data_IF_933279739893
#
_entry.id   IF_933279739893
#
_cell.length_a   1.000
_cell.length_b   1.000
_cell.length_c   1.000
_cell.angle_alpha   90.00
_cell.angle_beta   90.00
_cell.angle_gamma   90.00
#
_symmetry.space_group_name_H-M   'P 1'
#
loop_
_entity.id
_entity.type
_entity.pdbx_description
1 polymer ?
#
# COMPACT_ATOMS: atom_id res chain seq x y z
N UNK A 1 7.29 21.80 -20.84
CA UNK A 1 6.53 21.29 -18.90
C UNK A 1 7.33 20.64 -18.17
N UNK A 2 7.64 20.98 -17.00
CA UNK A 2 8.43 20.30 -15.75
C UNK A 2 7.75 18.77 -15.42
N UNK A 3 8.14 18.27 -15.65
CA UNK A 3 7.49 16.95 -15.55
C UNK A 3 6.80 16.57 -13.67
N UNK A 4 6.03 15.49 -13.42
CA UNK A 4 5.28 15.71 -12.18
C UNK A 4 5.52 14.39 -12.13
N UNK A 5 5.77 13.97 -11.24
CA UNK A 5 5.80 12.23 -10.73
C UNK A 5 6.26 12.15 -9.12
N UNK A 6 6.70 11.02 -8.93
CA UNK A 6 7.12 10.08 -7.96
C UNK A 6 8.59 10.49 -7.76
N UNK A 7 8.76 11.49 -6.33
CA UNK A 7 10.19 12.09 -6.72
C UNK A 7 11.11 11.19 -5.37
N UNK A 8 10.60 10.58 -3.98
CA UNK A 8 10.95 9.59 -3.37
C UNK A 8 9.72 9.04 -2.98
N UNK A 9 9.94 7.43 -2.22
CA UNK A 9 9.14 6.22 -1.73
C UNK A 9 9.67 5.89 -0.74
N UNK A 10 8.84 5.82 0.44
CA UNK A 10 9.21 4.91 1.64
C UNK A 10 8.39 3.74 2.48
N UNK A 11 9.13 3.12 2.94
CA UNK A 11 7.92 1.79 3.17
C UNK A 11 8.61 1.41 5.00
N UNK A 12 7.12 1.02 5.42
CA UNK A 12 7.00 0.76 7.02
C UNK A 12 6.29 -0.47 6.94
N UNK A 13 6.80 -1.42 8.12
CA UNK A 13 5.82 -2.76 8.32
C UNK A 13 5.46 -2.84 9.91
N UNK A 14 4.19 -3.45 10.14
CA UNK A 14 4.62 -3.67 11.77
C UNK A 14 6.09 -4.08 12.08
N UNK A 15 6.27 -4.34 13.57
CA UNK A 15 7.15 -4.65 14.34
C UNK A 15 6.62 -6.49 14.41
N UNK A 16 5.85 -6.95 14.21
CA UNK A 16 5.90 -8.70 14.50
C UNK A 16 5.43 -9.34 12.65
N UNK A 17 6.17 -10.38 12.88
CA UNK A 17 5.16 -11.24 11.33
C UNK A 17 5.03 -12.38 11.90
N UNK A 18 4.26 -13.39 11.17
CA UNK A 18 3.57 -14.68 11.30
C UNK A 18 3.91 -14.83 10.14
N UNK A 19 4.81 -16.36 9.96
CA UNK A 19 4.97 -17.03 8.87
C UNK A 19 4.03 -17.91 8.85
N UNK A 20 3.55 -18.53 7.57
CA UNK A 20 2.44 -19.40 6.93
C UNK A 20 2.80 -20.59 7.04
N UNK A 21 3.67 -21.08 7.26
CA UNK A 21 4.23 -22.38 7.34
C UNK A 21 3.48 -22.59 9.09
N UNK A 22 3.44 -21.71 10.17
CA UNK A 22 2.95 -22.00 10.92
C UNK A 22 1.53 -21.62 11.39
N UNK A 23 1.10 -21.02 10.68
CA UNK A 23 -0.36 -21.13 10.28
C UNK A 23 -0.58 -22.30 9.51
N UNK A 24 -0.25 -23.18 8.71
CA UNK A 24 -0.50 -24.31 8.03
C UNK A 24 -0.94 -25.43 8.75
N UNK A 25 0.39 -25.70 9.43
CA UNK A 25 0.47 -26.71 10.85
C UNK A 25 -0.78 -26.48 11.73
N UNK A 26 -0.82 -25.31 12.06
CA UNK A 26 -2.19 -25.42 12.79
C UNK A 26 -3.33 -25.49 12.35
N UNK A 27 -3.44 -25.10 10.72
CA UNK A 27 -5.13 -25.27 10.75
C UNK A 27 -4.71 -26.71 9.96
N UNK A 28 -3.95 -27.11 9.87
CA UNK A 28 -3.72 -28.82 9.24
C UNK A 28 -3.89 -28.75 7.89
N UNK A 29 -3.02 -27.80 7.10
CA UNK A 29 -3.29 -27.55 5.44
C UNK A 29 -1.81 -27.78 5.13
N UNK A 30 -1.68 -28.28 3.55
CA UNK A 30 -0.58 -28.28 3.10
C UNK A 30 -0.30 -26.73 2.84
N UNK A 31 1.11 -26.33 3.28
CA UNK A 31 1.64 -24.82 3.16
C UNK A 31 1.60 -24.73 1.80
N UNK A 32 1.95 -25.73 0.53
CA UNK A 32 1.65 -25.02 -0.76
C UNK A 32 0.49 -24.44 -1.10
N UNK A 33 -0.37 -24.50 -0.04
CA UNK A 33 -1.82 -23.81 -0.34
C UNK A 33 -1.12 -22.41 -0.42
N UNK A 34 -0.64 -22.02 0.72
CA UNK A 34 0.09 -20.81 0.91
C UNK A 34 1.08 -20.36 -0.39
N UNK A 35 2.29 -20.44 0.14
CA UNK A 35 3.28 -20.45 -0.88
C UNK A 35 3.15 -20.17 -2.36
N UNK A 36 2.67 -20.99 -3.12
CA UNK A 36 1.74 -21.97 -4.26
C UNK A 36 0.84 -21.16 -4.81
N UNK A 37 -0.22 -21.46 -3.60
CA UNK A 37 -1.72 -21.32 -4.40
C UNK A 37 -2.09 -19.99 -4.29
N UNK A 38 -1.61 -19.28 -3.13
CA UNK A 38 -1.96 -17.91 -3.03
C UNK A 38 -0.60 -16.93 -3.16
N UNK A 39 0.17 -17.58 -3.11
CA UNK A 39 1.74 -16.84 -3.56
C UNK A 39 2.28 -15.92 -2.22
N UNK A 40 1.98 -16.23 -1.13
CA UNK A 40 2.29 -15.76 0.52
C UNK A 40 3.15 -16.28 1.27
N UNK A 41 4.10 -15.68 2.29
CA UNK A 41 5.01 -16.22 2.77
C UNK A 41 4.63 -16.47 3.90
N UNK A 42 4.35 -15.41 4.34
CA UNK A 42 4.36 -14.66 5.51
C UNK A 42 3.29 -13.22 5.74
N UNK A 43 2.68 -12.53 6.56
CA UNK A 43 2.42 -11.52 6.72
C UNK A 43 2.56 -10.75 7.97
N UNK A 44 2.67 -9.32 7.67
CA UNK A 44 3.26 -8.26 8.97
C UNK A 44 1.95 -8.28 9.77
N UNK A 45 2.35 -8.26 11.01
CA UNK A 45 1.44 -7.97 12.05
C UNK A 45 1.69 -6.51 13.23
N UNK A 46 0.88 -5.94 13.43
CA UNK A 46 1.89 -4.62 14.67
C UNK A 46 1.29 -4.89 15.44
N UNK A 47 2.32 -4.10 16.56
CA UNK A 47 2.39 -4.77 18.03
C UNK A 47 1.21 -4.10 18.56
N UNK A 48 0.84 -3.95 19.53
CA UNK A 48 -0.50 -3.12 20.14
C UNK A 48 0.13 -1.30 20.42
N UNK A 49 0.88 -1.12 20.37
CA UNK A 49 1.65 0.13 20.24
C UNK A 49 2.05 0.66 18.70
N UNK A 50 1.25 -0.07 18.05
CA UNK A 50 1.25 0.32 16.36
C UNK A 50 0.02 0.32 16.30
N UNK A 51 0.04 1.47 14.65
CA UNK A 51 -1.70 1.88 14.05
C UNK A 51 -1.05 2.19 12.27
N UNK A 52 -2.26 2.19 11.95
CA UNK A 52 -1.73 3.25 10.78
C UNK A 52 -1.56 4.59 10.83
N UNK A 53 -1.12 4.90 11.90
CA UNK A 53 -0.89 6.40 12.69
C UNK A 53 0.73 6.02 12.82
N UNK A 54 1.00 5.11 12.84
CA UNK A 54 2.33 4.75 13.76
C UNK A 54 3.35 4.41 12.72
N UNK A 55 2.65 3.69 11.58
CA UNK A 55 3.50 3.02 10.40
C UNK A 55 3.22 3.92 9.26
N UNK A 56 2.60 4.83 8.80
CA UNK A 56 2.11 6.39 7.87
C UNK A 56 3.40 6.92 8.47
N UNK A 57 3.38 7.60 9.97
CA UNK A 57 4.66 8.12 9.95
C UNK A 57 5.29 7.96 10.39
N UNK A 58 6.09 6.64 10.39
CA UNK A 58 7.30 6.17 10.51
C UNK A 58 8.24 5.94 9.12
N UNK A 59 7.36 5.51 7.69
CA UNK A 59 7.40 5.42 6.67
C UNK A 59 7.46 7.20 6.52
N UNK A 60 7.06 8.10 6.49
CA UNK A 60 7.11 9.30 5.71
C UNK A 60 8.13 10.05 7.07
N UNK A 61 8.49 9.63 7.84
CA UNK A 61 9.87 10.31 8.80
C UNK A 61 10.65 9.78 7.92
N UNK A 62 11.21 9.17 7.42
CA UNK A 62 12.30 8.84 6.46
C UNK A 62 12.69 9.50 5.06
N UNK A 63 11.32 10.32 4.40
CA UNK A 63 10.88 10.72 3.54
C UNK A 63 11.46 12.55 4.03
N UNK A 64 11.17 12.52 5.21
CA UNK A 64 10.90 14.08 6.15
C UNK A 64 13.02 14.09 6.19
N UNK A 65 13.30 13.17 6.79
CA UNK A 65 14.69 13.00 7.34
C UNK A 65 15.73 13.74 5.94
N UNK A 66 15.33 12.71 4.34
CA UNK A 66 15.88 13.15 3.49
C UNK A 66 16.06 14.27 2.75
N UNK A 67 14.51 14.51 2.79
CA UNK A 67 14.26 15.73 2.17
C UNK A 67 13.56 17.10 2.55
N UNK A 68 13.65 17.24 3.93
CA UNK A 68 13.11 17.95 4.57
C UNK A 68 11.63 18.12 4.96
N UNK A 69 10.78 19.38 5.37
CA UNK A 69 9.39 20.03 5.27
C UNK A 69 9.42 20.65 4.35
N UNK A 70 10.38 20.78 3.34
CA UNK A 70 9.94 22.75 2.66
C UNK A 70 9.42 22.45 1.34
N UNK A 71 8.33 23.31 0.85
CA UNK A 71 7.13 23.00 0.17
C UNK A 71 6.32 21.84 0.25
N UNK A 72 6.50 21.15 1.24
CA UNK A 72 4.77 20.42 0.96
C UNK A 72 3.95 21.17 2.44
N UNK A 73 2.98 20.99 1.42
CA UNK A 73 1.82 21.71 1.86
C UNK A 73 0.60 21.45 1.77
N UNK A 74 1.08 20.00 1.39
CA UNK A 74 -0.49 19.42 1.55
C UNK A 74 0.07 17.87 2.15
N UNK A 75 -0.66 17.06 2.87
CA UNK A 75 -0.48 15.29 3.13
C UNK A 75 -2.01 14.81 2.61
N UNK A 76 -1.97 13.91 1.88
CA UNK A 76 -2.68 13.12 1.53
C UNK A 76 -3.09 11.41 2.32
N UNK A 77 -3.52 10.96 3.12
CA UNK A 77 -3.50 10.03 3.95
C UNK A 77 -4.67 9.13 3.16
N UNK A 78 -4.45 8.20 2.86
CA UNK A 78 -5.16 7.41 1.99
C UNK A 78 -5.00 6.03 3.35
N UNK A 79 -6.77 5.33 3.36
CA UNK A 79 -6.14 4.05 4.48
C UNK A 79 -8.09 3.82 4.13
N UNK A 80 -8.26 2.55 4.44
CA UNK A 80 -9.60 2.10 4.89
C UNK A 80 -9.36 1.58 6.42
N UNK A 81 -8.54 1.68 7.04
CA UNK A 81 -8.16 1.15 8.52
C UNK A 81 -8.02 2.13 9.31
N UNK A 82 -9.17 3.04 9.00
CA UNK A 82 -9.00 4.75 9.52
C UNK A 82 -9.46 4.21 11.36
N UNK A 83 -9.12 5.23 12.03
CA UNK A 83 -8.96 4.97 13.68
C UNK A 83 -9.49 6.03 14.13
N UNK A 84 -10.74 7.02 13.43
CA UNK A 84 -11.83 7.56 13.84
C UNK A 84 -12.03 8.37 12.93
N UNK A 85 -13.57 8.40 13.38
CA UNK A 85 -14.93 8.85 12.03
C UNK A 85 -14.54 9.93 11.50
N UNK A 86 -13.62 10.99 11.96
CA UNK A 86 -13.95 12.23 11.77
C UNK A 86 -12.61 12.54 11.37
N UNK A 87 -11.99 12.34 12.18
CA UNK A 87 -10.53 13.51 12.32
C UNK A 87 -9.30 12.49 11.48
N UNK A 88 -8.94 12.72 10.48
CA UNK A 88 -8.05 12.18 9.50
C UNK A 88 -6.92 11.77 10.19
N UNK A 89 -6.62 10.44 9.79
CA UNK A 89 -5.12 10.17 10.34
C UNK A 89 -4.03 11.04 10.34
N UNK A 90 -4.23 11.51 9.59
CA UNK A 90 -2.47 12.54 8.53
C UNK A 90 -2.33 13.69 9.44
N UNK A 91 -3.39 13.85 10.04
CA UNK A 91 -3.44 15.08 11.22
C UNK A 91 -2.92 14.95 12.38
N UNK A 92 -2.88 13.27 12.76
CA UNK A 92 -2.17 12.70 13.98
C UNK A 92 -0.30 13.20 13.60
N UNK A 93 0.15 12.45 12.23
CA UNK A 93 0.93 12.17 11.64
C UNK A 93 1.66 13.68 11.52
N UNK A 94 0.92 14.58 10.78
CA UNK A 94 1.51 15.80 10.86
C UNK A 94 2.06 16.66 12.11
N UNK A 95 1.60 15.84 13.13
CA UNK A 95 1.96 16.18 14.55
C UNK A 95 3.08 15.90 15.04
N UNK A 96 2.91 14.44 15.06
CA UNK A 96 4.38 13.63 14.88
C UNK A 96 5.64 13.94 14.40
N UNK A 97 5.29 14.40 12.99
CA UNK A 97 6.37 14.67 12.09
C UNK A 97 7.01 16.26 12.03
N UNK A 98 6.15 17.17 13.48
CA UNK A 98 6.85 18.72 13.15
C UNK A 98 6.21 19.37 12.23
N UNK A 99 5.31 19.25 11.33
CA UNK A 99 5.29 19.86 9.84
C UNK A 99 4.60 21.11 10.02
N UNK A 100 5.12 21.88 9.40
CA UNK A 100 4.70 23.48 9.55
C UNK A 100 2.95 23.28 9.49
N UNK A 101 2.61 24.64 9.98
CA UNK A 101 1.40 24.74 10.44
C UNK A 101 0.79 25.24 9.41
N UNK A 102 1.37 25.76 8.03
CA UNK A 102 0.69 25.91 6.87
C UNK A 102 0.31 24.52 5.73
N UNK A 103 0.12 23.55 6.67
CA UNK A 103 -0.28 22.20 5.55
C UNK A 103 -1.56 21.84 5.38
N UNK A 104 -2.47 21.67 4.51
CA UNK A 104 -3.45 20.97 4.18
C UNK A 104 -3.41 19.70 4.68
N UNK A 105 -4.41 18.62 5.35
CA UNK A 105 -4.38 17.52 5.57
C UNK A 105 -5.83 16.63 4.93
N UNK A 106 -5.77 15.43 4.23
CA UNK A 106 -7.83 15.11 4.22
C UNK A 106 -6.95 13.87 4.08
N UNK A 107 -7.93 12.48 4.74
CA UNK A 107 -7.86 11.44 4.65
C UNK A 107 -8.66 11.14 3.16
N UNK A 108 -8.24 9.94 2.78
CA UNK A 108 -9.02 9.82 1.00
C UNK A 108 -9.40 8.12 1.25
N UNK A 109 -10.24 7.60 1.35
CA UNK A 109 -11.20 6.31 1.33
C UNK A 109 -11.77 5.70 0.16
N UNK A 110 -10.98 5.11 -0.26
CA UNK A 110 -11.87 4.57 -1.38
C UNK A 110 -10.79 3.05 -1.35
N UNK A 111 -11.44 2.16 -0.40
CA UNK A 111 -11.04 0.58 0.15
C UNK A 111 -8.86 0.60 0.04
N UNK A 112 -8.36 -0.82 -1.27
CA UNK A 112 -7.14 -0.41 -1.26
C UNK A 112 -6.76 0.46 -2.77
N UNK A 113 -7.91 1.45 -3.29
CA UNK A 113 -7.35 2.32 -4.15
C UNK A 113 -7.11 3.36 -3.78
N UNK A 114 -7.54 3.92 -2.51
CA UNK A 114 -7.36 5.28 -1.95
C UNK A 114 -5.95 5.53 -2.06
N UNK A 115 -4.97 5.22 -1.75
CA UNK A 115 -3.47 5.26 -2.59
C UNK A 115 -3.51 5.89 -3.94
N UNK A 116 -3.77 5.52 -4.91
CA UNK A 116 -3.82 6.10 -5.92
C UNK A 116 -4.35 7.23 -6.39
N UNK A 117 -5.74 7.31 -5.74
CA UNK A 117 -6.37 8.76 -6.06
C UNK A 117 -5.94 9.59 -5.18
N UNK A 118 -4.80 8.94 -4.26
CA UNK A 118 -4.32 10.38 -3.53
C UNK A 118 -2.72 10.63 -4.09
N UNK A 119 -2.06 9.94 -5.21
CA UNK A 119 -1.64 10.19 -6.16
C UNK A 119 -1.96 10.87 -6.99
N UNK A 120 -2.94 10.99 -7.76
CA UNK A 120 -3.88 11.52 -8.95
C UNK A 120 -4.11 12.89 -8.37
N UNK A 121 -4.62 12.90 -7.08
CA UNK A 121 -4.96 14.32 -6.21
C UNK A 121 -3.54 15.25 -6.32
N UNK A 122 -2.71 14.16 -5.79
CA UNK A 122 -0.88 15.09 -5.46
C UNK A 122 -0.41 15.76 -6.54
N UNK A 123 -0.50 14.50 -7.84
CA UNK A 123 -0.23 15.12 -9.49
C UNK A 123 -0.92 16.50 -9.84
N UNK A 124 -2.23 16.55 -9.80
CA UNK A 124 -3.26 18.11 -10.19
C UNK A 124 -2.68 19.18 -9.05
N UNK A 125 -2.40 19.16 -7.89
CA UNK A 125 -1.78 20.02 -7.19
C UNK A 125 -0.38 20.77 -7.40
N UNK A 126 0.52 19.44 -7.73
CA UNK A 126 1.95 20.01 -8.09
C UNK A 126 1.80 20.75 -9.80
N UNK A 127 0.70 20.26 -10.26
CA UNK A 127 0.97 20.72 -11.84
C UNK A 127 0.34 22.22 -11.54
N UNK A 128 -0.48 22.19 -10.94
CA UNK A 128 -1.52 23.78 -10.55
C UNK A 128 -0.42 24.72 -9.81
N UNK A 129 0.52 23.99 -9.07
CA UNK A 129 1.81 24.55 -8.21
C UNK A 129 3.37 24.25 -8.42
N UNK A 130 3.98 24.39 -8.94
CA UNK A 130 5.22 23.21 -9.53
C UNK A 130 6.36 23.13 -8.27
N UNK A 131 5.95 24.16 -7.48
CA UNK A 131 7.01 24.64 -6.15
C UNK A 131 6.36 24.25 -4.83
N UNK A 132 5.26 23.65 -4.90
CA UNK A 132 4.43 22.87 -4.07
C UNK A 132 4.81 21.10 -3.95
N UNK A 133 5.34 20.18 -2.67
CA UNK A 133 5.41 18.95 -2.73
C UNK A 133 4.16 18.49 -2.05
N UNK A 134 3.94 17.20 -2.14
CA UNK A 134 2.50 16.58 -1.71
C UNK A 134 3.12 15.52 -0.96
N UNK A 135 2.74 15.21 0.20
CA UNK A 135 3.13 14.18 1.15
C UNK A 135 1.81 12.95 0.80
N UNK A 136 2.02 11.65 -0.08
CA UNK A 136 1.19 11.10 0.16
C UNK A 136 1.60 9.68 0.83
N UNK A 137 0.42 9.70 2.15
CA UNK A 137 0.86 8.28 2.95
C UNK A 137 -0.78 7.25 2.46
N UNK A 138 -0.18 6.11 2.04
CA UNK A 138 -1.22 4.67 2.09
C UNK A 138 -0.29 4.07 3.37
N UNK A 139 -1.38 4.05 4.70
CA UNK A 139 -1.46 2.50 5.15
C UNK A 139 -2.24 2.04 5.91
N UNK A 140 -2.28 1.04 6.17
CA UNK A 140 -3.48 -0.09 6.20
C UNK A 140 -2.94 -1.40 7.57
N UNK A 141 -4.22 -1.59 8.27
CA UNK A 141 -3.97 -3.05 8.78
C UNK A 141 -5.21 -4.05 8.24
N UNK A 142 -4.91 -4.97 7.31
CA UNK A 142 -5.75 -5.78 6.63
C UNK A 142 -5.86 -6.94 7.40
N UNK A 143 -7.41 -7.04 7.80
CA UNK A 143 -7.74 -7.69 9.52
C UNK A 143 -9.42 -8.47 8.33
N UNK A 144 -9.00 -9.96 7.87
CA UNK A 144 -10.43 -11.17 8.19
C UNK A 144 -10.62 -11.33 9.36
N UNK A 145 -11.65 -12.58 9.54
CA UNK A 145 -12.13 -13.04 10.53
C UNK A 145 -10.85 -14.84 10.29
N UNK A 146 -10.58 -14.94 11.58
CA UNK A 146 -10.36 -15.77 12.05
C UNK A 146 -10.74 -17.49 11.39
N UNK A 147 -9.59 -18.32 11.11
CA UNK A 147 -10.29 -19.41 10.66
C UNK A 147 -10.25 -19.22 9.52
N UNK A 148 -10.61 -18.47 8.75
CA UNK A 148 -11.30 -17.96 7.13
C UNK A 148 -10.41 -18.12 6.03
N UNK A 149 -10.96 -18.71 4.98
CA UNK A 149 -10.07 -18.53 3.74
C UNK A 149 -9.02 -17.43 3.46
N UNK A 150 -9.70 -16.42 4.19
CA UNK A 150 -9.24 -14.45 4.22
C UNK A 150 -7.77 -14.60 5.12
N UNK A 151 -7.98 -15.35 5.94
CA UNK A 151 -6.88 -15.06 7.20
C UNK A 151 -5.42 -15.10 6.19
N UNK A 152 -4.98 -16.16 5.94
CA UNK A 152 -3.69 -16.12 4.93
C UNK A 152 -3.20 -15.30 4.19
N UNK A 153 -3.68 -13.97 4.02
CA UNK A 153 -3.68 -12.90 3.15
C UNK A 153 -4.02 -11.32 4.04
N UNK A 154 -3.88 -11.49 5.01
CA UNK A 154 -3.58 -10.47 6.28
C UNK A 154 -2.48 -9.97 5.91
N UNK A 155 -1.94 -8.07 6.76
CA UNK A 155 -1.25 -7.65 6.90
C UNK A 155 -1.26 -6.51 7.13
N UNK A 156 -0.07 -5.93 7.29
CA UNK A 156 -0.01 -4.34 7.32
C UNK A 156 1.00 -3.90 7.49
N UNK A 157 1.40 -2.39 7.01
CA UNK A 157 2.38 -1.39 6.61
C UNK A 157 1.77 -0.55 6.26
N UNK A 158 2.43 0.55 5.25
CA UNK A 158 2.60 2.17 4.77
C UNK A 158 3.57 1.99 3.56
N UNK A 159 2.97 2.76 2.89
CA UNK A 159 3.90 3.40 1.80
C UNK A 159 3.69 5.14 2.11
N UNK A 160 5.37 5.91 2.10
CA UNK A 160 5.06 7.32 2.13
C UNK A 160 5.30 7.57 0.59
N UNK A 161 5.31 8.39 0.02
CA UNK A 161 5.34 8.92 -1.86
C UNK A 161 5.24 10.45 -1.38
N UNK A 162 6.20 10.89 -1.70
CA UNK A 162 6.91 12.55 -2.13
C UNK A 162 6.54 12.61 -3.59
N UNK A 163 5.33 12.94 -3.63
CA UNK A 163 5.25 13.82 -4.93
C UNK A 163 5.45 15.34 -5.26
N UNK A 164 6.37 15.52 -6.08
CA UNK A 164 6.36 16.78 -6.75
C UNK A 164 7.10 17.01 -8.24
N UNK A 165 7.16 18.19 -9.10
CA UNK A 165 7.95 18.44 -10.32
C UNK A 165 9.57 18.34 -9.88
N UNK A 166 9.92 17.84 -11.30
CA UNK A 166 11.12 17.32 -12.07
C UNK A 166 11.29 15.86 -10.76
N UNK A 167 10.81 15.12 -10.97
CA UNK A 167 10.89 13.45 -9.83
C UNK A 167 11.91 13.07 -10.36
N UNK A 168 12.82 12.49 -8.98
CA UNK A 168 14.20 11.83 -9.26
C UNK A 168 13.45 10.13 -9.27
N UNK A 169 11.98 9.62 -9.51
CA UNK A 169 12.38 7.99 -9.41
C UNK A 169 11.38 8.04 -10.84
N UNK A 170 10.14 8.21 -10.87
CA UNK A 170 9.30 7.77 -12.07
C UNK A 170 8.70 9.36 -12.14
N UNK A 171 8.49 9.90 -13.31
CA UNK A 171 7.69 10.67 -14.18
C UNK A 171 6.58 10.40 -14.34
N UNK A 172 5.29 11.02 -14.31
CA UNK A 172 3.72 10.26 -14.27
C UNK A 172 3.64 10.87 -15.34
N UNK A 173 3.01 10.03 -16.45
CA UNK A 173 2.22 10.15 -17.59
C UNK A 173 0.86 10.64 -17.70
N UNK A 174 0.47 11.80 -18.78
CA UNK A 174 -0.82 12.38 -18.25
C UNK A 174 -2.28 11.25 -18.50
N UNK A 175 -2.13 10.50 -19.26
CA UNK A 175 -3.12 9.77 -19.67
C UNK A 175 -3.08 8.65 -18.35
N UNK A 176 -4.31 8.60 -18.50
CA UNK A 176 -4.90 7.06 -16.87
C UNK A 176 -5.89 6.49 -17.78
N UNK A 177 -6.41 5.44 -17.23
CA UNK A 177 -7.61 4.90 -17.62
C UNK A 177 -8.25 4.51 -16.27
N UNK A 178 -9.67 4.38 -16.13
CA UNK A 178 -10.24 4.24 -14.98
C UNK A 178 -11.50 3.19 -15.20
N UNK A 179 -11.91 2.75 -14.69
CA UNK A 179 -12.61 1.79 -14.14
C UNK A 179 -13.90 1.79 -13.22
N UNK A 180 -14.83 1.68 -12.69
CA UNK A 180 -15.57 2.24 -11.88
C UNK A 180 -16.98 1.07 -12.10
N UNK A 181 -17.32 0.18 -10.97
CA UNK A 181 -18.15 -0.49 -11.10
C UNK A 181 -19.19 -0.82 -9.18
N UNK A 182 -20.33 -0.50 -9.19
CA UNK A 182 -20.95 -0.92 -8.08
C UNK A 182 -21.04 -2.43 -7.62
N UNK A 183 -20.32 -2.78 -7.07
CA UNK A 183 -19.78 -4.68 -6.53
C UNK A 183 -19.86 -4.62 -5.44
N UNK A 184 -20.61 -5.65 -4.57
CA UNK A 184 -20.13 -6.31 -2.79
C UNK A 184 -19.21 -6.86 -3.13
N UNK A 185 -17.95 -7.04 -3.67
CA UNK A 185 -16.60 -7.94 -3.51
C UNK A 185 -16.33 -8.00 -2.65
N UNK A 186 -15.58 -6.95 -1.30
CA UNK A 186 -15.31 -6.90 -0.03
C UNK A 186 -15.61 -5.64 0.05
N UNK A 187 -16.22 -5.46 1.59
CA UNK A 187 -16.69 -4.15 2.22
C UNK A 187 -16.25 -4.70 3.96
N UNK A 188 -16.03 -3.46 4.39
CA UNK A 188 -16.35 -3.71 5.92
C UNK A 188 -17.21 -2.66 6.93
N UNK A 189 -18.47 -3.25 6.81
CA UNK A 189 -19.59 -2.05 7.68
C UNK A 189 -18.73 -1.72 8.88
N UNK A 190 -19.94 -0.35 9.36
CA UNK A 190 -18.78 0.22 10.55
C UNK A 190 -19.10 0.04 11.35
N UNK A 191 -19.51 -1.51 11.94
CA UNK A 191 -19.89 -2.08 13.61
C UNK A 191 -18.94 -3.35 13.19
N UNK A 192 -17.85 -3.51 12.35
CA UNK A 192 -17.60 -4.44 12.06
C UNK A 192 -15.85 -3.85 12.56
N UNK A 193 -14.49 -4.57 13.12
CA UNK A 193 -13.67 -4.75 12.99
C UNK A 193 -12.42 -5.79 12.15
N UNK A 194 -13.26 -6.51 10.98
CA UNK A 194 -13.07 -7.37 10.10
C UNK A 194 -13.98 -7.53 8.77
N UNK A 195 -13.09 -7.80 7.75
CA UNK A 195 -13.82 -7.40 7.03
C UNK A 195 -14.82 -8.68 6.20
N UNK A 196 -15.58 -8.51 5.07
CA UNK A 196 -16.21 -9.31 4.97
C UNK A 196 -16.14 -9.54 3.25
N UNK A 197 -15.81 -10.25 2.50
CA UNK A 197 -15.73 -11.20 1.14
C UNK A 197 -16.60 -12.06 0.34
N UNK A 198 -16.92 -11.73 -0.66
CA UNK A 198 -17.27 -12.48 -1.70
C UNK A 198 -15.78 -12.83 -2.16
N UNK A 199 -15.04 -14.09 -2.43
CA UNK A 199 -13.70 -14.24 -3.43
C UNK A 199 -13.94 -14.68 -4.35
N UNK A 200 -15.01 -15.01 -4.97
CA UNK A 200 -15.18 -15.34 -6.65
C UNK A 200 -15.39 -14.14 -6.73
N UNK A 201 -16.46 -13.45 -6.81
CA UNK A 201 -16.60 -12.05 -6.78
C UNK A 201 -15.40 -10.72 -6.84
N UNK A 202 -14.51 -11.05 -6.13
CA UNK A 202 -13.84 -10.65 -5.86
C UNK A 202 -12.26 -10.22 -7.09
N UNK A 203 -12.30 -11.65 -7.37
CA UNK A 203 -11.15 -12.38 -8.37
C UNK A 203 -11.92 -11.48 -9.77
N UNK A 204 -13.27 -11.50 -9.89
CA UNK A 204 -13.96 -11.22 -10.95
C UNK A 204 -14.38 -9.68 -11.30
N UNK A 205 -14.31 -9.09 -10.32
CA UNK A 205 -14.39 -7.90 -10.13
C UNK A 205 -13.27 -6.80 -10.62
N UNK A 206 -11.87 -7.75 -9.87
CA UNK A 206 -10.23 -7.47 -9.95
C UNK A 206 -10.09 -7.15 -11.32
N UNK A 207 -10.21 -8.61 -12.30
CA UNK A 207 -9.94 -8.87 -13.48
C UNK A 207 -11.05 -7.78 -14.47
N UNK A 208 -11.47 -7.36 -14.22
CA UNK A 208 -12.87 -6.26 -15.25
C UNK A 208 -12.45 -5.40 -14.37
N UNK A 209 -11.85 -5.21 -13.69
CA UNK A 209 -11.40 -3.86 -13.75
C UNK A 209 -10.31 -3.32 -14.09
N UNK A 210 -9.37 -4.56 -14.45
CA UNK A 210 -7.97 -4.25 -14.81
C UNK A 210 -8.67 -3.87 -16.20
N UNK A 211 -9.13 -5.00 -16.97
CA UNK A 211 -9.08 -4.96 -18.33
C UNK A 211 -10.09 -3.44 -18.48
N UNK A 212 -10.85 -3.29 -17.71
CA UNK A 212 -11.70 -2.32 -18.03
C UNK A 212 -10.92 -0.77 -18.25
N UNK A 213 -9.85 -0.57 -17.45
CA UNK A 213 -8.94 0.33 -17.50
C UNK A 213 -7.87 0.58 -18.31
N UNK A 214 -7.72 -0.72 -18.84
CA UNK A 214 -6.72 -0.81 -20.07
C UNK A 214 -7.44 -0.10 -21.02
N UNK A 215 -8.70 -0.57 -21.30
CA UNK A 215 -9.48 0.09 -22.47
C UNK A 215 -9.87 1.38 -22.75
N UNK A 216 -9.43 1.64 -21.15
CA UNK A 216 -10.12 3.39 -21.25
C UNK A 216 -8.83 3.87 -21.19
N UNK A 217 -7.42 3.49 -20.53
CA UNK A 217 -6.00 3.77 -21.16
C UNK A 217 -5.94 4.10 -22.29
N UNK A 218 -5.93 3.26 -23.35
CA UNK A 218 -6.11 2.97 -24.87
C UNK A 218 -6.57 4.09 -25.35
N UNK A 219 -8.34 4.11 -25.21
CA UNK A 219 -9.00 5.30 -25.50
C UNK A 219 -8.58 6.63 -25.17
N UNK A 220 -8.06 6.76 -24.20
CA UNK A 220 -7.58 8.61 -23.90
C UNK A 220 -6.04 8.37 -24.34
N UNK A 221 -5.31 7.63 -25.20
CA UNK A 221 -4.38 7.72 -26.06
C UNK A 221 -3.25 7.21 -24.88
N UNK A 222 -3.25 6.90 -23.90
CA UNK A 222 -2.24 6.02 -23.32
C UNK A 222 -1.23 4.96 -24.38
N UNK A 223 0.26 4.44 -23.80
CA UNK A 223 0.73 3.94 -24.83
C UNK A 223 0.06 2.68 -25.08
N UNK A 224 0.82 2.20 -26.17
CA UNK A 224 0.58 0.90 -26.36
C UNK A 224 1.20 -0.57 -25.45
N UNK A 225 0.65 -2.11 -25.01
CA UNK A 225 0.88 -2.46 -24.76
C UNK A 225 2.82 -2.77 -24.66
N UNK A 226 3.33 -3.44 -25.75
CA UNK A 226 4.86 -3.51 -26.11
C UNK A 226 5.17 -2.68 -25.69
N UNK A 227 4.73 -1.11 -25.44
CA UNK A 227 5.65 -0.18 -25.16
C UNK A 227 5.85 0.04 -23.19
N UNK A 228 5.38 -0.74 -22.58
CA UNK A 228 5.18 -0.99 -21.37
C UNK A 228 6.54 -2.16 -20.77
N UNK A 229 7.13 -2.19 -19.90
CA UNK A 229 8.32 -2.74 -19.83
C UNK A 229 7.85 -3.54 -19.06
N UNK A 230 7.59 -2.98 -18.00
CA UNK A 230 6.26 -3.71 -16.48
C UNK A 230 5.72 -3.35 -16.15
N UNK A 231 4.77 -4.40 -15.02
CA UNK A 231 3.69 -3.94 -14.63
C UNK A 231 3.92 -4.09 -13.57
N UNK A 232 3.31 -3.23 -12.33
CA UNK A 232 3.18 -3.66 -11.09
C UNK A 232 1.24 -3.12 -10.70
N UNK A 233 1.45 -4.07 -9.81
CA UNK A 233 -0.06 -4.79 -9.26
C UNK A 233 -0.49 -3.90 -7.90
N UNK A 234 -1.54 -3.73 -7.55
CA UNK A 234 -2.22 -3.61 -6.63
C UNK A 234 -2.57 -5.20 -6.03
N UNK A 235 -1.88 -5.91 -5.00
CA UNK A 235 -1.85 -6.87 -4.61
C UNK A 235 -2.59 -7.23 -3.56
N UNK A 236 -3.94 -7.85 -3.59
CA UNK A 236 -4.39 -8.70 -2.21
C UNK A 236 -3.53 -10.07 -2.03
N UNK A 237 -3.16 -10.51 -3.24
CA UNK A 237 -2.31 -11.69 -2.71
C UNK A 237 -1.56 -11.94 -4.07
N UNK A 238 -0.23 -12.23 -4.52
CA UNK A 238 0.22 -12.24 -5.74
C UNK A 238 0.08 -13.20 -7.17
N UNK A 239 -0.86 -14.12 -6.41
CA UNK A 239 -1.60 -14.76 -7.58
C UNK A 239 -2.91 -13.48 -8.01
N UNK A 240 -2.88 -12.87 -7.03
CA UNK A 240 -4.14 -12.21 -8.26
C UNK A 240 -4.08 -11.73 -9.32
N UNK A 241 -2.79 -10.77 -8.72
CA UNK A 241 -2.00 -9.80 -9.81
C UNK A 241 -1.61 -11.01 -11.61
N UNK A 242 -1.22 -12.26 -11.26
CA UNK A 242 -0.92 -13.11 -12.36
C UNK A 242 -2.59 -13.63 -12.74
N UNK A 243 -3.73 -13.69 -12.17
CA UNK A 243 -4.57 -13.88 -12.93
C UNK A 243 -5.15 -12.91 -13.65
N UNK A 244 -5.04 -11.64 -13.03
CA UNK A 244 -5.55 -10.62 -13.98
C UNK A 244 -4.83 -9.98 -15.09
N UNK A 245 -3.45 -10.18 -15.00
CA UNK A 245 -2.45 -9.82 -15.95
C UNK A 245 -2.28 -10.92 -16.76
N UNK A 246 -2.58 -12.37 -17.18
CA UNK A 246 -3.36 -13.35 -17.79
C UNK A 246 -4.62 -13.11 -18.56
N UNK A 247 -5.42 -12.41 -17.94
CA UNK A 247 -6.47 -11.88 -18.70
C UNK A 247 -6.26 -10.59 -19.75
N UNK A 248 -5.52 -9.80 -19.49
CA UNK A 248 -5.40 -8.53 -19.62
C UNK A 248 -4.27 -8.97 -21.28
N UNK A 249 -3.44 -10.02 -21.33
CA UNK A 249 -2.52 -10.40 -22.49
C UNK A 249 -3.21 -11.23 -23.34
N UNK A 250 -4.33 -11.84 -22.79
CA UNK A 250 -5.43 -12.82 -23.60
C UNK A 250 -5.97 -11.68 -24.48
N UNK A 251 -6.25 -10.64 -24.05
CA UNK A 251 -7.47 -9.16 -24.23
C UNK A 251 -7.05 -8.39 -25.74
N UNK A 252 -5.48 -8.36 -25.28
CA UNK A 252 -4.37 -7.92 -26.35
C UNK A 252 -3.84 -8.71 -27.03
N UNK A 253 -4.19 -9.71 -27.19
CA UNK A 253 -3.30 -10.45 -27.81
C UNK A 253 -1.58 -10.91 -27.50
N UNK A 254 -1.40 -10.30 -26.46
CA UNK A 254 0.06 -10.74 -26.05
C UNK A 254 0.63 -12.09 -25.06
N UNK A 255 1.56 -12.30 -25.42
CA UNK A 255 2.43 -13.26 -24.35
C UNK A 255 2.76 -13.14 -23.36
N UNK A 256 2.45 -13.68 -22.35
CA UNK A 256 2.66 -13.32 -20.75
C UNK A 256 3.95 -14.37 -20.01
N UNK A 257 4.35 -14.27 -19.91
CA UNK A 257 5.43 -15.16 -18.59
C UNK A 257 5.20 -14.76 -17.39
N UNK A 258 5.02 -15.38 -16.31
CA UNK A 258 4.36 -15.01 -15.00
C UNK A 258 6.27 -14.36 -14.25
N UNK A 259 6.90 -14.70 -14.53
CA UNK A 259 8.21 -14.50 -14.05
C UNK A 259 8.62 -12.87 -13.94
N UNK A 260 7.49 -12.06 -15.07
CA UNK A 260 7.56 -11.03 -15.76
C UNK A 260 7.19 -9.95 -14.44
N UNK A 261 6.40 -10.37 -13.56
CA UNK A 261 5.90 -9.72 -12.41
C UNK A 261 6.74 -10.19 -10.93
N UNK A 262 7.52 -11.18 -10.69
CA UNK A 262 7.95 -11.98 -10.17
C UNK A 262 8.99 -10.59 -8.90
N UNK A 263 9.23 -9.58 -9.22
CA UNK A 263 10.23 -9.09 -8.87
C UNK A 263 9.68 -7.91 -7.87
N UNK A 264 7.90 -7.63 -8.62
CA UNK A 264 6.92 -6.86 -8.04
C UNK A 264 6.74 -7.26 -7.01
N UNK A 265 6.47 -8.87 -6.35
CA UNK A 265 5.92 -9.62 -5.56
C UNK A 265 6.90 -9.74 -4.50
N UNK A 266 8.19 -9.80 -4.39
CA UNK A 266 9.08 -9.90 -3.41
C UNK A 266 8.83 -9.21 -1.99
N UNK A 267 8.16 -8.12 -1.95
CA UNK A 267 8.25 -7.61 -0.68
C UNK A 267 6.71 -7.95 -0.14
N UNK A 268 5.88 -7.92 -0.65
CA UNK A 268 4.45 -8.12 -0.79
C UNK A 268 3.95 -9.53 0.06
N UNK A 269 4.86 -10.67 -0.76
CA UNK A 269 5.08 -12.10 0.03
C UNK A 269 5.48 -11.83 1.45
N UNK A 270 5.94 -11.22 2.07
CA UNK A 270 6.41 -11.16 3.27
C UNK A 270 5.41 -9.99 4.39
N UNK A 271 4.97 -9.13 3.40
CA UNK A 271 4.25 -8.35 4.40
C UNK A 271 2.32 -8.89 4.49
N UNK A 272 2.28 -9.48 3.61
CA UNK A 272 0.69 -9.86 3.44
C UNK A 272 0.47 -8.71 2.83
N UNK A 273 -1.29 -8.44 2.49
CA UNK A 273 -2.07 -7.20 2.26
C UNK A 273 -1.97 -6.26 2.90
N UNK A 274 -1.64 -5.21 2.11
CA UNK A 274 -1.57 -3.68 2.90
C UNK A 274 -1.75 -2.76 2.31
N UNK A 275 -3.75 -3.04 2.07
CA UNK A 275 -4.63 -2.63 1.09
C UNK A 275 -3.74 -1.35 0.11
N UNK A 276 -3.97 -0.08 0.90
CA UNK A 276 -3.56 1.29 -0.12
C UNK A 276 -2.46 1.17 -0.65
N UNK A 277 -1.31 0.48 0.33
CA UNK A 277 0.26 0.21 0.52
C UNK A 277 0.53 -0.74 -0.61
N UNK A 278 -0.11 -1.88 -0.74
CA UNK A 278 0.28 -3.25 -1.87
C UNK A 278 0.59 -2.58 -2.93
N UNK A 279 0.45 -1.90 -3.94
CA UNK A 279 0.80 -1.20 -5.11
C UNK A 279 1.94 -0.85 -4.81
N UNK A 280 1.99 0.01 -3.95
CA UNK A 280 3.70 1.00 -3.61
C UNK A 280 4.72 -0.09 -3.24
N UNK A 281 4.62 -1.37 -2.57
CA UNK A 281 5.42 -1.87 -1.12
C UNK A 281 5.91 -2.77 -2.84
N UNK A 282 4.82 -3.30 -4.01
CA UNK A 282 5.61 -3.89 -5.34
C UNK A 282 6.22 -3.02 -6.16
N UNK A 283 5.63 -1.74 -6.18
CA UNK A 283 6.53 -0.69 -6.90
C UNK A 283 7.74 -0.52 -6.47
N UNK A 284 8.11 -0.52 -5.07
CA UNK A 284 9.44 -0.47 -3.96
C UNK A 284 10.31 -1.73 -4.17
N UNK A 285 9.74 -2.53 -4.39
CA UNK A 285 10.31 -3.70 -4.90
C UNK A 285 10.98 -4.12 -5.92
N UNK A 286 10.04 -3.47 -7.48
CA UNK A 286 10.84 -3.28 -8.28
C UNK A 286 11.92 -2.14 -9.09
N UNK A 287 11.70 -1.19 -7.87
CA UNK A 287 12.72 0.04 -7.69
C UNK A 287 14.26 -0.82 -7.50
N UNK A 288 14.02 -1.19 -5.90
CA UNK A 288 14.61 -1.84 -5.86
C UNK A 288 15.92 -3.22 -6.00
N UNK A 289 15.06 -3.53 -6.86
CA UNK A 289 15.69 -5.56 -6.82
C UNK A 289 15.71 -5.48 -8.52
N UNK A 290 15.06 -4.36 -9.44
CA UNK A 290 15.28 -4.30 -11.19
C UNK A 290 16.12 -3.23 -11.59
N UNK A 291 16.79 -3.69 -12.17
CA UNK A 291 18.58 -2.99 -12.48
C UNK A 291 17.68 -2.56 -13.92
N UNK A 292 16.70 -2.64 -14.45
CA UNK A 292 16.97 -2.39 -15.62
C UNK A 292 16.10 -1.42 -16.10
N UNK A 293 15.82 -0.58 -15.53
CA UNK A 293 14.23 0.66 -15.49
C UNK A 293 14.49 1.93 -15.80
N UNK A 294 15.96 1.69 -16.22
CA UNK A 294 16.27 3.26 -16.50
C UNK A 294 16.09 3.50 -17.71
N UNK A 295 14.52 4.88 -17.55
CA UNK A 295 13.99 5.59 -19.02
C UNK A 295 12.81 4.52 -19.73
N UNK A 296 12.51 3.45 -18.69
CA UNK A 296 11.63 2.26 -19.32
C UNK A 296 10.12 2.72 -18.45
N UNK A 297 9.07 2.48 -19.47
CA UNK A 297 7.91 2.52 -18.61
C UNK A 297 7.12 1.53 -18.15
N UNK A 298 6.36 2.14 -16.85
CA UNK A 298 5.90 1.23 -16.01
C UNK A 298 5.00 1.24 -16.00
N UNK A 299 3.95 -0.08 -15.60
CA UNK A 299 2.20 0.46 -15.77
C UNK A 299 1.87 0.25 -14.06
N UNK A 300 0.72 0.77 -13.81
CA UNK A 300 0.87 1.23 -12.61
C UNK A 300 -0.98 0.66 -12.10
N UNK A 301 -1.05 -0.50 -11.92
CA UNK A 301 -2.78 -0.78 -11.42
C UNK A 301 -2.89 -0.91 -10.06
N UNK A 302 -3.74 0.20 -9.91
CA UNK A 302 -4.16 0.02 -8.63
C UNK A 302 -5.79 -0.42 -8.81
N UNK A 303 -6.38 -1.02 -7.42
CA UNK A 303 -7.61 -1.66 -7.69
C UNK A 303 -7.90 -1.58 -6.18
N UNK A 304 -9.47 -1.41 -6.02
CA UNK A 304 -10.19 -0.99 -4.39
C UNK A 304 -11.14 -2.04 -4.66
N UNK A 305 -11.94 -2.58 -4.31
CA UNK A 305 -12.80 -3.39 -3.50
C UNK A 305 -14.52 -2.23 -3.77
N UNK A 306 -16.18 -2.81 -4.51
CA UNK A 306 -16.52 -1.74 -4.21
C UNK A 306 -17.08 -1.24 -5.38
N UNK A 307 -16.42 -1.32 -6.56
CA UNK A 307 -15.23 -0.82 -6.85
C UNK A 307 -14.51 -0.29 -8.08
N UNK A 308 -13.39 0.42 -7.65
CA UNK A 308 -12.75 1.19 -8.82
C UNK A 308 -11.42 0.55 -8.96
N UNK A 309 -11.18 0.23 -10.48
CA UNK A 309 -9.80 0.26 -11.04
C UNK A 309 -9.45 1.59 -11.53
N UNK A 310 -8.14 1.99 -12.07
CA UNK A 310 -7.33 2.62 -12.11
C UNK A 310 -5.77 2.33 -12.75
N UNK A 311 -5.10 2.74 -14.03
CA UNK A 311 -4.22 2.40 -14.63
C UNK A 311 -3.50 3.83 -14.89
N UNK A 312 -2.49 3.51 -14.55
CA UNK A 312 -1.38 5.05 -15.21
C UNK A 312 -0.31 4.02 -15.75
N UNK A 313 1.02 5.38 -16.32
CA UNK A 313 1.81 4.80 -16.61
C UNK A 313 3.09 5.60 -16.17
N UNK A 314 4.20 5.61 -16.07
CA UNK A 314 5.44 6.24 -15.87
C UNK A 314 6.67 5.87 -15.82
N UNK A 315 7.36 6.83 -16.74
CA UNK A 315 8.89 6.73 -16.87
C UNK A 315 9.40 6.87 -15.62
N UNK A 316 10.53 6.10 -15.62
CA UNK A 316 11.65 5.91 -14.84
C UNK A 316 12.69 6.83 -15.41
N UNK A 317 13.04 7.67 -14.11
CA UNK A 317 14.17 8.45 -14.11
C UNK A 317 15.75 7.57 -14.69
N UNK A 318 15.98 8.09 -15.35
CA UNK A 318 17.87 7.40 -15.92
C UNK A 318 18.61 7.34 -14.58
N UNK A 319 18.63 8.25 -13.64
CA UNK A 319 19.54 8.11 -12.46
C UNK A 319 18.67 7.32 -11.43
N UNK A 320 17.12 6.62 -11.11
CA UNK A 320 16.64 6.34 -10.33
C UNK A 320 17.55 5.34 -9.67
N UNK A 321 18.76 4.50 -9.64
CA UNK A 321 19.44 3.69 -8.91
C UNK A 321 20.21 4.52 -7.96
N UNK A 322 20.31 5.72 -8.10
CA UNK A 322 21.15 6.44 -7.21
C UNK A 322 20.15 7.12 -6.07
N UNK A 323 18.85 6.98 -6.14
CA UNK A 323 17.82 7.77 -5.50
C UNK A 323 17.01 6.27 -4.61
N UNK A 324 17.15 5.20 -5.17
CA UNK A 324 16.08 4.03 -5.04
C UNK A 324 17.18 3.71 -3.67
N UNK A 325 16.45 2.54 -3.02
CA UNK A 325 16.84 2.87 -1.52
C UNK A 325 16.98 1.19 -1.44
N UNK A 326 17.78 0.19 -2.25
CA UNK A 326 18.16 -0.78 -2.08
C UNK A 326 18.35 -1.42 -0.78
N UNK A 327 17.91 -2.42 -0.26
CA UNK A 327 18.53 -2.98 1.11
C UNK A 327 17.61 -2.70 2.42
N UNK A 328 16.98 -1.21 2.03
CA UNK A 328 16.66 -0.49 3.24
C UNK A 328 14.78 -1.15 3.60
N UNK A 329 14.31 -1.82 2.40
CA UNK A 329 12.74 -2.69 2.87
C UNK A 329 13.10 -4.15 3.25
N UNK A 330 14.30 -4.77 2.89
CA UNK A 330 14.52 -6.18 3.26
C UNK A 330 15.00 -6.06 4.81
N UNK A 331 16.01 -4.65 4.90
CA UNK A 331 16.38 -5.02 6.50
C UNK A 331 15.12 -4.52 7.49
N UNK A 332 14.12 -4.21 6.73
CA UNK A 332 12.60 -3.86 7.48
C UNK A 332 11.81 -5.20 8.10
N UNK A 333 12.39 -5.74 7.04
CA UNK A 333 11.62 -7.17 6.93
C UNK A 333 11.82 -8.26 7.34
N UNK A 334 13.87 -8.29 7.47
CA UNK A 334 14.32 -9.29 8.65
C UNK A 334 14.48 -8.53 10.19
N UNK A 335 13.84 -7.26 10.25
CA UNK A 335 13.97 -6.76 11.61
C UNK A 335 12.83 -7.00 12.46
N UNK A 336 11.81 -7.77 11.83
CA UNK A 336 10.41 -8.20 12.63
C UNK A 336 10.85 -9.57 13.74
N UNK A 337 9.81 -9.46 14.36
CA UNK A 337 10.03 -9.93 15.45
C UNK A 337 8.89 -11.93 14.81
N UNK A 338 9.30 -12.15 15.17
CA UNK A 338 8.08 -13.91 14.68
C UNK A 338 7.21 -13.81 15.95
N UNK A 339 5.91 -14.22 15.91
CA UNK A 339 4.96 -14.40 16.24
C UNK A 339 4.61 -16.03 16.58
N UNK A 340 4.06 -16.82 17.56
CA UNK A 340 3.26 -18.23 17.48
C UNK A 340 2.08 -17.30 17.22
N UNK A 341 1.22 -18.78 16.69
CA UNK A 341 -0.61 -18.51 16.32
C UNK A 341 -0.69 -17.89 17.53
N UNK A 342 -0.87 -18.46 18.37
CA UNK A 342 -1.22 -18.05 19.69
C UNK A 342 -1.71 -16.78 19.90
N UNK A 343 -0.25 -15.86 19.94
CA UNK A 343 0.42 -14.78 20.18
C UNK A 343 -0.12 -14.07 18.90
N UNK A 344 -0.50 -14.26 18.11
CA UNK A 344 -1.03 -13.56 16.61
C UNK A 344 -2.44 -13.47 17.02
N UNK A 345 -3.18 -14.30 17.42
CA UNK A 345 -4.33 -14.69 18.09
C UNK A 345 -4.76 -13.39 18.94
N UNK A 346 -3.96 -13.56 20.06
CA UNK A 346 -4.40 -12.55 21.00
C UNK A 346 -4.06 -11.10 20.54
N UNK A 347 -3.27 -10.89 20.03
CA UNK A 347 -3.35 -9.68 19.55
C UNK A 347 -4.65 -9.14 18.44
N UNK A 348 -4.94 -10.25 17.73
CA UNK A 348 -6.10 -9.58 16.44
C UNK A 348 -7.32 -9.76 17.76
N UNK A 349 -7.39 -10.69 18.16
CA UNK A 349 -8.40 -10.52 19.64
C UNK A 349 -8.72 -8.83 20.35
N UNK A 350 -7.58 -8.46 20.38
CA UNK A 350 -7.49 -7.43 20.81
C UNK A 350 -7.23 -5.80 20.57
N UNK A 351 -7.08 -6.01 19.01
CA UNK A 351 -7.49 -5.06 18.06
C UNK A 351 -8.25 -4.29 17.88
N UNK A 352 -9.59 -4.10 18.71
CA UNK A 352 -10.95 -3.53 18.82
C UNK A 352 -10.57 -2.11 19.08
N UNK A 353 -11.08 -1.28 18.26
CA UNK A 353 -10.98 0.23 18.92
C UNK A 353 -12.00 -0.17 20.10
N UNK A 354 -11.58 0.85 21.03
CA UNK A 354 -12.13 1.80 21.72
C UNK A 354 -12.14 2.96 22.36
N UNK A 355 -12.97 3.94 22.58
CA UNK A 355 -13.09 4.85 23.42
C UNK A 355 -12.52 5.46 24.93
N UNK A 356 -12.62 3.99 25.44
CA UNK A 356 -12.23 3.50 27.06
C UNK A 356 -10.80 4.35 27.28
N UNK A 357 -10.71 4.43 28.44
CA UNK A 357 -9.53 5.21 28.64
C UNK A 357 -8.41 3.93 28.91
N UNK A 358 -7.23 3.58 28.09
CA UNK A 358 -6.22 2.61 27.62
C UNK A 358 -5.17 3.20 27.81
N UNK A 359 -4.04 2.63 28.54
CA UNK A 359 -2.35 2.95 28.45
C UNK A 359 -1.62 1.90 27.55
N UNK A 360 -0.95 2.13 26.74
CA UNK A 360 -0.71 0.76 26.22
C UNK A 360 1.15 1.26 26.42
N UNK A 361 1.56 -0.27 26.98
CA UNK A 361 2.57 -0.04 27.48
C UNK A 361 3.94 -0.20 25.78
N UNK A 362 4.94 0.37 25.82
CA UNK A 362 6.15 0.55 24.83
C UNK A 362 6.23 -0.55 24.44
N UNK A 363 6.22 -1.68 23.10
CA UNK A 363 6.62 -2.61 22.98
C UNK A 363 7.67 -2.73 22.10
N UNK A 364 7.95 -1.69 20.54
CA UNK A 364 8.57 -1.37 19.40
C UNK A 364 9.37 -0.59 20.22
N UNK A 365 10.72 -0.38 19.17
CA UNK A 365 11.66 0.88 18.95
C UNK A 365 11.50 1.50 17.79
N UNK A 366 9.85 1.59 17.35
CA UNK A 366 9.59 2.28 16.29
C UNK A 366 10.11 3.68 16.66
N UNK A 367 9.98 4.84 15.84
CA UNK A 367 10.36 6.49 16.10
C UNK A 367 8.71 6.92 16.94
N UNK A 368 7.65 5.86 15.85
CA UNK A 368 6.45 6.24 16.93
C UNK A 368 5.79 5.61 17.31
N UNK A 369 4.63 6.01 18.18
CA UNK A 369 4.17 4.79 19.19
C UNK A 369 2.81 5.28 19.04
N UNK A 370 1.52 3.93 19.45
CA UNK A 370 0.50 4.33 20.08
C UNK A 370 0.53 4.40 21.80
N UNK A 371 0.79 5.21 22.33
CA UNK A 371 0.57 5.52 23.68
C UNK A 371 -0.81 4.99 24.84
N UNK A 372 -2.08 5.14 23.41
CA UNK A 372 -3.12 4.18 24.65
C UNK A 372 -4.51 5.48 23.85
N UNK A 373 -5.40 5.41 25.03
CA UNK A 373 -6.35 6.42 24.98
C UNK A 373 -6.70 7.32 26.19
N UNK A 374 -7.36 8.55 26.05
CA UNK A 374 -7.55 9.51 27.15
C UNK A 374 -8.69 10.10 26.98
N UNK A 375 -10.00 10.43 27.56
CA UNK A 375 -10.87 11.04 27.01
C UNK A 375 -11.61 10.86 26.27
N UNK A 376 -11.22 9.43 25.18
CA UNK A 376 -11.44 8.90 24.12
C UNK A 376 -10.90 9.56 22.80
N UNK A 377 -9.94 10.43 23.04
CA UNK A 377 -8.66 10.77 22.43
C UNK A 377 -7.49 9.96 22.19
N UNK A 378 -7.10 9.21 21.37
CA UNK A 378 -5.95 8.78 20.76
C UNK A 378 -4.89 9.10 20.81
N UNK A 379 -3.87 8.60 21.88
CA UNK A 379 -1.98 9.56 21.99
C UNK A 379 -1.07 9.10 21.75
N UNK A 380 0.08 9.54 21.15
CA UNK A 380 1.07 9.00 20.13
C UNK A 380 1.71 10.04 20.93
N UNK A 381 3.15 9.29 20.71
CA UNK A 381 4.51 9.72 21.27
C UNK A 381 5.64 8.98 20.28
N UNK A 382 6.34 10.50 20.07
CA UNK A 382 7.88 10.21 19.51
C UNK A 382 9.19 9.93 20.31
N UNK A 383 9.65 8.55 19.94
CA UNK A 383 10.76 7.93 20.38
C UNK A 383 11.95 8.94 21.26
#
# INVERSE_FOLDING_TARGET
MTGVGIHDIAIATGHHVLELDDLAERLGVDPAKYHVGIGQDAFSVPAPDEDIVTMGAAAAKELIDRHGVDGIRTVLFATESGVDQSKAAGVYVHGLLGLPKAVRVVELKQACYGGMAAVQLALGIVARAPHERVLVIAADVARYDVDTPAEPTQGAGAAAILVSADPDLIEIEPAAGVYTADVDDFWRPNDRSTALVDGRLSVSAYVNAFVGAWDDLAEQGGPAYDDIARFVHHQPFTKMAIKAHRKLTQHVGAPFDEADLAIGFTYNRQTGNTYTASLWIGLAALLDLDDDLAGERLGLFSYGSGSVGELITGIVRPDYREHRRAGRVRSLLEARVPLTVDAYRALHAAGAATSEDVERPRVTTAPFRFAGVRGGARHYEAS
#
